data_IF_242201669822
#
_entry.id   IF_242201669822
#
_cell.length_a   1.000
_cell.length_b   1.000
_cell.length_c   1.000
_cell.angle_alpha   90.00
_cell.angle_beta   90.00
_cell.angle_gamma   90.00
#
_symmetry.space_group_name_H-M   'P 1'
#
loop_
_entity.id
_entity.type
_entity.pdbx_description
1 polymer ?
#
# COMPACT_ATOMS: atom_id res chain seq x y z
N UNK A 1 -3.29 -20.05 16.34
CA UNK A 1 -2.84 -18.98 15.40
C UNK A 1 -1.81 -19.54 15.10
N UNK A 2 -1.15 -19.57 13.54
CA UNK A 2 -0.41 -20.36 13.08
C UNK A 2 0.91 -18.93 13.09
N UNK A 3 1.85 -19.80 13.17
CA UNK A 3 3.34 -18.67 13.12
C UNK A 3 3.50 -18.28 11.55
N UNK A 4 4.46 -17.49 11.58
CA UNK A 4 5.07 -17.34 10.07
C UNK A 4 5.22 -18.58 9.20
N UNK A 5 6.11 -19.33 10.01
CA UNK A 5 7.12 -20.12 9.50
C UNK A 5 6.15 -21.72 9.18
N UNK A 6 4.99 -21.99 9.72
CA UNK A 6 4.31 -23.34 9.83
C UNK A 6 3.42 -22.88 8.41
N UNK A 7 2.58 -21.38 7.98
CA UNK A 7 2.47 -20.95 6.83
C UNK A 7 3.56 -20.78 5.83
N UNK A 8 4.68 -20.52 5.69
CA UNK A 8 5.92 -21.13 5.22
C UNK A 8 6.21 -22.16 4.59
N UNK A 9 6.04 -23.06 5.69
CA UNK A 9 6.47 -24.81 5.60
C UNK A 9 5.21 -25.68 4.62
N UNK A 10 3.96 -24.74 4.99
CA UNK A 10 2.58 -25.37 4.45
C UNK A 10 2.82 -25.16 3.03
N UNK A 11 3.08 -23.79 2.56
CA UNK A 11 3.17 -23.79 1.20
C UNK A 11 4.48 -24.24 0.31
N UNK A 12 5.40 -24.40 1.23
CA UNK A 12 7.16 -25.52 0.37
C UNK A 12 6.08 -26.83 0.62
N UNK A 13 5.42 -27.40 1.34
CA UNK A 13 4.76 -28.60 1.00
C UNK A 13 4.01 -29.01 -0.09
N UNK A 14 3.02 -27.60 -0.39
CA UNK A 14 1.84 -27.04 -1.39
C UNK A 14 3.05 -27.41 -2.89
N UNK A 15 4.16 -26.63 -3.00
CA UNK A 15 5.16 -26.42 -4.01
C UNK A 15 5.20 -27.96 -4.45
N UNK A 16 6.12 -29.08 -3.59
CA UNK A 16 6.60 -30.16 -3.79
C UNK A 16 5.64 -31.21 -4.14
N UNK A 17 4.26 -31.05 -3.73
CA UNK A 17 3.17 -32.10 -3.86
C UNK A 17 2.59 -31.80 -5.63
N UNK A 18 2.34 -30.15 -5.80
CA UNK A 18 2.17 -29.66 -7.37
C UNK A 18 2.87 -29.95 -8.16
N UNK A 19 4.41 -30.63 -7.93
CA UNK A 19 5.67 -30.83 -8.77
C UNK A 19 6.14 -29.74 -9.24
N UNK A 20 6.04 -28.59 -8.41
CA UNK A 20 6.21 -27.00 -8.96
C UNK A 20 8.31 -26.85 -8.72
N UNK A 21 9.11 -26.81 -9.57
CA UNK A 21 10.65 -26.57 -9.37
C UNK A 21 10.35 -24.77 -8.44
N UNK A 22 11.50 -25.11 -7.52
CA UNK A 22 11.82 -23.95 -6.68
C UNK A 22 12.87 -23.35 -6.45
N UNK A 23 13.83 -22.14 -7.33
CA UNK A 23 14.78 -22.19 -7.09
C UNK A 23 15.31 -20.82 -6.06
N UNK A 24 15.89 -21.14 -4.90
CA UNK A 24 16.23 -19.78 -4.23
C UNK A 24 17.63 -19.56 -4.92
N UNK A 25 18.12 -18.45 -4.08
CA UNK A 25 19.10 -17.80 -4.53
C UNK A 25 19.28 -17.38 -5.64
N UNK A 26 18.44 -17.27 -6.24
CA UNK A 26 18.37 -17.09 -7.98
C UNK A 26 17.57 -15.66 -8.50
N UNK A 27 18.57 -14.78 -8.61
CA UNK A 27 17.89 -13.46 -9.05
C UNK A 27 17.88 -12.82 -10.33
N UNK A 28 16.25 -12.80 -11.30
CA UNK A 28 16.12 -12.94 -11.98
C UNK A 28 16.30 -11.39 -12.50
N UNK A 29 17.25 -11.52 -13.45
CA UNK A 29 17.86 -9.96 -14.46
C UNK A 29 17.48 -9.35 -15.22
N UNK A 30 16.92 -10.18 -15.94
CA UNK A 30 15.69 -10.01 -17.11
C UNK A 30 14.71 -10.74 -17.41
N UNK A 31 14.12 -10.33 -18.91
CA UNK A 31 12.71 -10.87 -19.65
C UNK A 31 12.73 -10.26 -20.67
N UNK A 32 12.74 -11.06 -21.95
CA UNK A 32 12.39 -11.13 -23.15
C UNK A 32 11.82 -11.35 -24.24
N UNK A 33 10.51 -10.79 -24.68
CA UNK A 33 9.89 -11.05 -25.61
C UNK A 33 10.69 -11.96 -26.76
N UNK A 34 10.91 -13.14 -27.03
CA UNK A 34 11.27 -13.53 -28.14
C UNK A 34 10.04 -13.78 -29.50
N UNK A 35 10.43 -12.97 -30.16
CA UNK A 35 9.93 -12.83 -31.80
C UNK A 35 9.85 -14.03 -32.46
N UNK A 36 9.38 -15.15 -32.62
CA UNK A 36 9.06 -15.90 -33.64
C UNK A 36 9.07 -15.39 -34.86
N UNK A 37 10.41 -14.95 -35.66
CA UNK A 37 9.94 -14.18 -37.03
C UNK A 37 10.13 -15.60 -37.82
N UNK A 38 9.11 -16.07 -38.15
CA UNK A 38 8.42 -16.83 -39.22
C UNK A 38 8.34 -15.98 -40.63
N UNK A 39 8.83 -15.61 -41.60
CA UNK A 39 9.28 -14.85 -42.35
C UNK A 39 10.39 -14.78 -42.90
N UNK A 40 11.05 -15.21 -43.64
CA UNK A 40 11.92 -15.15 -44.46
C UNK A 40 12.36 -16.41 -45.70
N UNK A 41 11.54 -16.73 -46.48
CA UNK A 41 12.02 -17.45 -47.79
C UNK A 41 11.22 -16.73 -48.59
N UNK A 42 11.37 -15.50 -48.97
CA UNK A 42 11.03 -14.96 -50.47
C UNK A 42 11.99 -15.58 -51.52
N UNK A 43 12.10 -17.07 -51.93
CA UNK A 43 13.05 -17.64 -52.72
C UNK A 43 11.82 -18.08 -54.27
N UNK A 44 12.16 -17.21 -54.84
CA UNK A 44 10.79 -17.04 -56.35
C UNK A 44 11.79 -18.51 -56.87
N UNK A 45 10.84 -19.64 -56.68
CA UNK A 45 11.25 -21.11 -57.80
C UNK A 45 9.85 -21.42 -57.81
N UNK A 46 9.16 -21.03 -59.14
CA UNK A 46 7.99 -22.05 -59.84
C UNK A 46 8.36 -23.57 -59.84
N UNK A 47 7.70 -24.61 -59.66
CA UNK A 47 7.54 -25.62 -59.75
C UNK A 47 6.64 -27.30 -58.47
N UNK A 48 5.61 -27.20 -59.61
CA UNK A 48 4.59 -28.43 -59.72
C UNK A 48 4.85 -29.36 -57.95
N UNK A 49 3.45 -29.01 -57.86
CA UNK A 49 2.68 -30.45 -57.79
C UNK A 49 3.45 -31.46 -56.60
N UNK A 50 2.27 -31.43 -55.63
CA UNK A 50 2.84 -32.62 -54.55
C UNK A 50 1.57 -32.28 -53.29
N UNK A 51 0.95 -33.19 -53.02
CA UNK A 51 0.04 -33.30 -52.07
C UNK A 51 0.26 -33.88 -50.59
N UNK A 52 0.91 -33.01 -49.91
CA UNK A 52 1.27 -32.44 -48.63
C UNK A 52 0.43 -32.03 -47.67
N UNK A 53 -0.58 -32.46 -47.31
CA UNK A 53 -0.90 -32.12 -45.84
C UNK A 53 0.00 -31.08 -44.84
N UNK A 54 -0.63 -29.90 -44.28
CA UNK A 54 0.17 -29.11 -43.37
C UNK A 54 0.26 -30.15 -42.17
N UNK A 55 1.38 -30.40 -42.24
CA UNK A 55 1.81 -31.33 -40.73
C UNK A 55 1.99 -30.25 -40.02
N UNK A 56 1.33 -29.69 -38.95
CA UNK A 56 1.08 -28.92 -38.28
C UNK A 56 2.05 -29.20 -36.98
N UNK A 57 3.35 -29.05 -36.93
CA UNK A 57 4.44 -29.36 -36.64
C UNK A 57 4.24 -27.86 -35.69
N UNK A 58 3.81 -28.81 -34.28
CA UNK A 58 3.89 -27.64 -33.01
C UNK A 58 4.98 -26.85 -32.84
N UNK A 59 5.60 -25.81 -33.09
CA UNK A 59 6.72 -25.06 -33.36
C UNK A 59 6.37 -24.67 -30.97
N UNK A 60 7.31 -25.14 -30.72
CA UNK A 60 7.04 -24.20 -28.91
C UNK A 60 7.15 -23.04 -28.73
N UNK A 61 5.90 -22.92 -28.98
CA UNK A 61 5.94 -21.20 -28.60
C UNK A 61 6.26 -20.81 -26.86
N UNK A 62 7.35 -20.71 -27.17
CA UNK A 62 8.33 -20.76 -26.04
C UNK A 62 8.84 -18.90 -26.14
N UNK A 63 7.46 -17.50 -26.38
CA UNK A 63 7.60 -16.46 -26.21
C UNK A 63 8.54 -15.63 -25.32
N UNK A 64 8.76 -16.11 -24.31
CA UNK A 64 9.35 -15.02 -22.71
C UNK A 64 11.03 -16.33 -22.41
N UNK A 65 11.94 -15.49 -22.67
CA UNK A 65 13.63 -15.63 -22.25
C UNK A 65 13.34 -15.08 -20.87
N UNK A 66 14.01 -15.70 -19.94
CA UNK A 66 13.99 -15.70 -18.66
C UNK A 66 15.64 -15.56 -18.60
N UNK A 67 16.14 -14.21 -17.95
CA UNK A 67 17.60 -14.17 -17.60
C UNK A 67 17.78 -14.37 -16.00
N UNK A 68 18.63 -15.35 -15.47
CA UNK A 68 18.41 -15.55 -14.25
C UNK A 68 19.71 -15.80 -13.83
N UNK A 69 20.72 -15.01 -12.73
CA UNK A 69 21.78 -15.11 -11.94
C UNK A 69 21.87 -15.80 -10.95
N UNK A 70 22.74 -16.96 -10.67
CA UNK A 70 22.51 -17.73 -9.27
C UNK A 70 23.59 -16.60 -8.49
N UNK A 71 23.31 -16.99 -7.37
CA UNK A 71 24.44 -16.64 -5.92
C UNK A 71 25.37 -17.73 -5.96
N UNK A 72 26.25 -18.23 -5.86
CA UNK A 72 27.20 -19.30 -5.20
C UNK A 72 27.13 -18.84 -4.00
N UNK A 73 27.32 -20.19 -3.06
CA UNK A 73 27.26 -19.89 -1.58
C UNK A 73 28.68 -19.65 -1.17
N UNK A 74 29.15 -18.42 -2.01
CA UNK A 74 30.83 -17.79 -1.55
C UNK A 74 30.46 -16.01 -0.72
N UNK A 75 30.92 -15.81 0.21
CA UNK A 75 30.85 -14.26 0.31
C UNK A 75 32.29 -14.05 -0.31
N UNK A 76 32.23 -13.83 -1.36
CA UNK A 76 33.30 -13.17 -2.53
C UNK A 76 32.86 -13.43 -3.76
N UNK A 77 33.09 -12.11 -5.02
CA UNK A 77 33.12 -11.76 -5.79
C UNK A 77 33.48 -12.91 -7.17
N UNK A 78 32.41 -14.28 -6.75
CA UNK A 78 32.95 -15.56 -7.23
C UNK A 78 31.82 -15.27 -8.70
N UNK A 79 32.86 -15.63 -9.26
CA UNK A 79 32.03 -15.59 -10.92
C UNK A 79 30.84 -16.37 -11.24
N UNK A 80 29.68 -15.41 -11.07
CA UNK A 80 28.00 -15.35 -10.78
C UNK A 80 27.75 -16.03 -12.20
N UNK A 81 27.32 -17.66 -12.24
CA UNK A 81 26.54 -18.21 -13.39
C UNK A 81 25.50 -17.68 -13.87
N UNK A 82 25.48 -17.39 -14.84
CA UNK A 82 23.95 -16.76 -15.91
C UNK A 82 23.14 -18.08 -16.82
N UNK A 83 22.55 -18.15 -16.39
CA UNK A 83 21.59 -19.17 -17.28
C UNK A 83 20.25 -18.51 -17.36
N UNK A 84 19.55 -18.90 -18.61
CA UNK A 84 17.87 -18.35 -19.39
C UNK A 84 17.28 -19.85 -19.32
N UNK A 85 15.83 -19.21 -18.84
CA UNK A 85 14.80 -20.59 -19.08
C UNK A 85 14.00 -19.68 -19.94
N UNK A 86 13.55 -20.53 -20.89
CA UNK A 86 12.35 -20.33 -21.92
C UNK A 86 11.42 -20.84 -21.24
N UNK A 87 9.97 -20.22 -21.82
CA UNK A 87 8.18 -20.27 -21.24
C UNK A 87 7.45 -19.49 -21.82
N UNK A 88 6.30 -19.98 -21.69
CA UNK A 88 5.06 -20.21 -22.22
C UNK A 88 4.39 -18.86 -22.03
N UNK A 89 4.65 -18.49 -20.43
CA UNK A 89 4.14 -17.48 -19.99
C UNK A 89 4.95 -17.14 -18.35
N UNK A 90 4.60 -15.38 -18.24
CA UNK A 90 5.49 -14.93 -17.03
C UNK A 90 5.02 -14.72 -16.12
N UNK A 91 4.72 -14.57 -14.94
CA UNK A 91 3.76 -14.10 -13.71
C UNK A 91 5.13 -13.37 -12.78
N UNK A 92 4.92 -11.89 -12.38
CA UNK A 92 5.60 -11.26 -11.85
C UNK A 92 5.38 -11.27 -10.56
N UNK A 93 5.26 -11.92 -9.61
CA UNK A 93 5.29 -11.72 -8.41
C UNK A 93 6.16 -11.38 -7.22
N UNK A 94 6.76 -10.34 -7.44
CA UNK A 94 7.97 -9.76 -7.06
C UNK A 94 8.05 -8.96 -6.27
N UNK A 95 6.41 -8.76 -5.00
CA UNK A 95 6.33 -8.09 -4.06
C UNK A 95 6.43 -6.39 -4.87
N UNK A 96 7.15 -5.69 -3.67
CA UNK A 96 7.81 -4.31 -3.77
C UNK A 96 8.79 -3.88 -4.60
N UNK A 97 9.48 -4.68 -4.94
CA UNK A 97 11.20 -4.90 -5.27
C UNK A 97 10.83 -3.79 -6.66
N UNK A 98 11.92 -2.84 -6.70
CA UNK A 98 12.20 -2.08 -7.73
C UNK A 98 12.55 -2.58 -8.87
N UNK A 99 13.01 -3.56 -8.97
CA UNK A 99 13.39 -4.63 -10.15
C UNK A 99 12.20 -5.14 -10.79
N UNK A 100 11.12 -5.72 -10.32
CA UNK A 100 9.94 -6.31 -10.73
C UNK A 100 9.34 -5.23 -11.14
N UNK A 101 8.91 -4.02 -10.86
CA UNK A 101 8.84 -3.12 -11.74
C UNK A 101 9.49 -2.51 -12.98
N UNK A 102 10.48 -2.42 -12.81
CA UNK A 102 11.57 -2.29 -14.11
C UNK A 102 11.36 -3.31 -15.24
N UNK A 103 11.17 -4.53 -14.76
CA UNK A 103 10.94 -5.76 -16.03
C UNK A 103 9.22 -5.62 -16.31
N UNK A 104 8.57 -5.08 -15.23
CA UNK A 104 6.98 -4.82 -15.82
C UNK A 104 6.95 -3.71 -16.99
N UNK A 105 7.86 -2.37 -16.69
CA UNK A 105 7.88 -1.35 -17.30
C UNK A 105 8.42 -1.77 -18.80
N UNK A 106 9.68 -2.94 -18.71
CA UNK A 106 10.10 -2.85 -19.76
C UNK A 106 9.00 -3.79 -20.86
N UNK A 107 8.16 -4.42 -20.39
CA UNK A 107 7.04 -5.86 -20.99
C UNK A 107 5.82 -4.67 -21.44
N UNK A 108 5.74 -3.33 -21.39
CA UNK A 108 5.08 -2.33 -21.61
C UNK A 108 3.77 -1.98 -20.70
N UNK A 109 4.28 -2.51 -19.91
CA UNK A 109 3.17 -2.19 -18.45
C UNK A 109 3.39 -0.85 -17.59
N UNK A 110 2.18 -0.08 -17.86
CA UNK A 110 2.24 1.17 -17.29
C UNK A 110 2.35 1.24 -15.61
N UNK A 111 3.30 2.00 -14.74
CA UNK A 111 3.21 1.65 -13.84
C UNK A 111 2.97 3.18 -13.22
N UNK A 112 2.15 3.02 -12.44
CA UNK A 112 1.60 4.04 -11.81
C UNK A 112 3.16 4.20 -10.26
N UNK A 113 3.22 5.42 -9.69
CA UNK A 113 4.44 5.54 -8.90
C UNK A 113 3.74 5.74 -7.48
N UNK A 114 4.81 4.53 -6.73
CA UNK A 114 4.40 4.16 -5.85
C UNK A 114 4.56 4.93 -4.59
N UNK A 115 4.02 5.12 -3.59
CA UNK A 115 4.01 6.36 -2.34
C UNK A 115 3.79 5.34 -1.16
N UNK A 116 4.78 5.54 -0.21
CA UNK A 116 4.83 4.77 0.88
C UNK A 116 3.14 5.03 1.88
N UNK A 117 2.68 3.90 2.63
CA UNK A 117 1.83 3.73 3.14
C UNK A 117 1.15 3.49 4.19
N UNK A 118 0.61 2.58 5.06
CA UNK A 118 0.84 1.62 6.10
C UNK A 118 1.66 2.43 7.12
N UNK A 119 2.47 3.52 7.47
CA UNK A 119 3.08 4.12 8.21
C UNK A 119 2.81 4.94 9.23
N UNK A 120 3.55 5.08 10.54
CA UNK A 120 3.25 5.77 11.36
C UNK A 120 3.72 7.13 11.41
N UNK A 121 2.59 8.57 12.48
CA UNK A 121 2.66 9.53 12.20
C UNK A 121 3.89 9.44 13.17
N UNK A 122 4.50 10.70 12.31
CA UNK A 122 5.52 11.58 13.40
C UNK A 122 5.24 12.60 13.99
N UNK A 123 4.83 12.84 15.28
CA UNK A 123 4.11 14.21 15.94
C UNK A 123 5.53 15.30 16.02
N UNK A 124 5.40 16.07 16.16
CA UNK A 124 6.34 17.80 16.69
C UNK A 124 6.78 17.65 17.96
N UNK A 125 7.72 17.89 18.24
CA UNK A 125 7.74 17.90 19.58
C UNK A 125 6.81 18.94 20.52
N UNK A 126 6.82 18.79 21.90
CA UNK A 126 5.82 19.69 22.38
C UNK A 126 4.61 19.10 22.44
N UNK A 127 4.50 18.07 22.15
CA UNK A 127 2.62 17.95 21.39
C UNK A 127 2.31 17.05 23.08
N UNK A 128 0.99 17.15 23.24
CA UNK A 128 0.06 16.71 24.47
C UNK A 128 0.74 15.34 25.16
N UNK A 129 1.10 14.63 23.91
CA UNK A 129 0.88 12.98 24.47
C UNK A 129 2.25 12.61 24.84
N UNK A 130 3.18 13.86 25.02
CA UNK A 130 4.57 13.48 25.46
C UNK A 130 4.45 12.67 27.20
N UNK A 131 4.99 11.28 27.30
CA UNK A 131 4.95 10.55 28.38
C UNK A 131 3.79 9.68 28.41
N UNK A 132 3.49 9.53 27.49
CA UNK A 132 2.33 8.69 27.19
C UNK A 132 2.88 7.34 26.18
N UNK A 133 3.63 7.49 25.89
CA UNK A 133 4.59 6.22 25.06
C UNK A 133 4.22 4.74 25.58
N UNK A 134 3.56 4.23 24.64
CA UNK A 134 2.81 2.80 24.98
C UNK A 134 1.87 2.25 25.31
N UNK A 135 0.81 3.79 25.52
CA UNK A 135 -0.44 3.62 25.95
C UNK A 135 -1.56 3.35 24.15
N UNK A 136 -1.94 2.15 24.79
CA UNK A 136 -2.67 1.68 23.59
C UNK A 136 -4.34 2.36 23.95
N UNK A 137 -5.10 2.40 22.87
CA UNK A 137 -6.29 3.20 22.86
C UNK A 137 -7.66 1.88 22.13
N UNK A 138 -8.39 1.59 22.33
CA UNK A 138 -8.68 0.23 21.63
C UNK A 138 -9.29 0.70 20.36
N UNK A 139 -10.33 2.30 20.75
CA UNK A 139 -11.11 3.04 19.81
C UNK A 139 -10.80 4.33 19.44
N UNK A 140 -10.30 4.62 19.24
CA UNK A 140 -9.54 6.46 19.27
C UNK A 140 -10.02 7.02 17.30
N UNK A 141 -10.56 7.71 17.35
CA UNK A 141 -10.61 8.59 16.12
C UNK A 141 -9.73 9.30 15.86
N UNK A 142 -8.97 9.41 14.52
CA UNK A 142 -7.79 10.03 13.99
C UNK A 142 -8.56 10.68 12.86
N UNK A 143 -8.24 12.48 12.69
CA UNK A 143 -8.78 12.74 11.60
C UNK A 143 -7.24 13.24 10.84
N UNK A 144 -6.74 13.26 10.13
CA UNK A 144 -6.06 14.02 9.19
C UNK A 144 -6.36 15.20 8.31
N UNK A 145 -6.13 16.31 8.49
CA UNK A 145 -6.38 17.46 7.70
C UNK A 145 -5.03 18.18 6.77
N UNK A 146 -4.81 18.00 5.96
CA UNK A 146 -3.80 18.58 5.11
C UNK A 146 -4.33 19.84 4.45
N UNK A 147 -3.22 20.90 4.67
CA UNK A 147 -3.64 22.57 4.03
C UNK A 147 -3.70 22.28 1.95
N UNK A 148 -5.01 22.57 1.46
CA UNK A 148 -4.44 22.94 0.23
C UNK A 148 -3.96 23.75 -0.23
N UNK A 149 -3.02 23.31 -1.07
CA UNK A 149 -1.98 24.21 -2.10
C UNK A 149 -2.41 25.41 -2.62
N UNK A 150 -3.48 26.27 -2.70
CA UNK A 150 -4.08 27.53 -3.09
C UNK A 150 -3.87 28.48 -1.66
N UNK A 151 -3.27 27.69 -0.71
CA UNK A 151 -3.44 29.46 0.40
C UNK A 151 -1.91 29.65 1.23
N UNK A 152 -0.91 28.84 -0.33
CA UNK A 152 0.92 29.57 0.44
C UNK A 152 1.37 30.20 -0.84
N UNK A 153 0.46 30.63 -1.47
CA UNK A 153 0.87 31.66 -2.88
C UNK A 153 -0.22 32.62 -3.21
N UNK A 154 -0.11 33.61 -1.78
CA UNK A 154 -0.22 34.93 -1.92
C UNK A 154 -0.18 35.96 -1.14
N UNK A 155 1.09 36.35 -1.04
CA UNK A 155 1.68 37.85 -0.95
C UNK A 155 1.29 39.03 -2.40
N UNK A 156 -0.17 39.32 -2.03
CA UNK A 156 -0.30 40.10 -3.33
C UNK A 156 -0.64 40.19 -4.44
N UNK A 157 -2.56 39.51 -4.54
CA UNK A 157 -3.31 40.22 -5.89
C UNK A 157 -4.36 39.02 -5.59
N UNK A 158 -5.45 39.69 -5.70
CA UNK A 158 -6.75 38.95 -5.57
C UNK A 158 -6.97 38.09 -6.86
N UNK A 159 -7.48 36.71 -6.87
CA UNK A 159 -8.22 35.90 -7.98
C UNK A 159 -9.18 35.68 -7.36
N UNK A 160 -10.46 36.14 -8.26
CA UNK A 160 -11.89 35.81 -8.27
C UNK A 160 -11.97 34.95 -8.02
N UNK A 161 -12.95 34.43 -7.29
CA UNK A 161 -14.26 33.39 -6.79
C UNK A 161 -14.83 32.83 -7.66
N UNK A 162 -14.43 32.07 -8.54
CA UNK A 162 -15.17 31.25 -9.39
C UNK A 162 -16.27 29.86 -8.53
N UNK A 163 -17.74 30.02 -8.35
CA UNK A 163 -18.66 29.50 -7.93
C UNK A 163 -18.45 27.80 -8.61
N UNK A 164 -18.45 26.83 -7.92
CA UNK A 164 -18.14 25.47 -7.90
C UNK A 164 -20.03 25.27 -8.10
N UNK A 165 -19.99 23.92 -9.11
CA UNK A 165 -21.82 24.13 -9.54
C UNK A 165 -21.70 22.32 -9.13
N UNK A 166 -22.86 22.31 -8.39
CA UNK A 166 -23.17 21.14 -7.24
C UNK A 166 -23.36 20.17 -8.17
N UNK A 167 -22.71 18.93 -8.68
CA UNK A 167 -22.85 18.08 -8.92
C UNK A 167 -23.68 17.15 -8.07
N UNK A 168 -24.58 16.59 -8.41
CA UNK A 168 -25.72 15.36 -7.37
C UNK A 168 -25.54 14.48 -7.80
N UNK A 169 -25.07 13.46 -7.29
CA UNK A 169 -25.36 11.87 -7.61
C UNK A 169 -25.31 10.83 -6.26
N UNK A 170 -26.27 10.16 -6.27
CA UNK A 170 -26.54 9.22 -5.45
C UNK A 170 -26.02 7.92 -5.84
N UNK A 171 -25.57 6.89 -4.68
CA UNK A 171 -25.80 5.33 -4.34
C UNK A 171 -24.68 4.86 -4.07
N UNK A 172 -24.97 4.23 -2.87
CA UNK A 172 -24.70 3.12 -2.41
C UNK A 172 -23.49 2.42 -2.31
N UNK A 173 -22.39 2.36 -0.92
CA UNK A 173 -22.32 0.84 -0.80
C UNK A 173 -20.50 0.49 -0.85
N UNK A 174 -19.88 1.38 0.09
CA UNK A 174 -18.82 0.84 0.83
C UNK A 174 -18.28 1.62 1.21
N UNK A 175 -17.90 0.94 2.69
CA UNK A 175 -17.54 1.90 4.03
C UNK A 175 -15.62 2.77 3.46
N UNK A 176 -16.02 3.57 2.59
CA UNK A 176 -14.64 4.21 2.53
C UNK A 176 -15.18 5.87 1.79
N UNK A 177 -14.83 6.77 3.48
CA UNK A 177 -16.03 7.89 3.32
C UNK A 177 -15.18 9.01 2.27
N UNK A 178 -15.63 9.48 1.45
CA UNK A 178 -15.45 10.40 0.12
C UNK A 178 -14.42 11.14 0.83
N UNK A 179 -13.71 11.44 0.00
CA UNK A 179 -12.49 12.68 -0.37
C UNK A 179 -12.82 13.58 0.36
N UNK A 180 -13.34 14.59 1.08
CA UNK A 180 -14.43 15.85 1.40
C UNK A 180 -13.21 16.62 1.15
N UNK A 181 -12.47 17.22 0.47
CA UNK A 181 -11.18 18.13 0.32
C UNK A 181 -10.64 18.23 1.44
N UNK A 182 -9.18 17.43 1.65
CA UNK A 182 -8.43 17.36 2.41
C UNK A 182 -8.72 16.62 3.57
N UNK A 183 -9.33 16.23 3.79
CA UNK A 183 -9.76 15.43 5.17
C UNK A 183 -10.07 14.32 5.38
N UNK A 184 -9.87 13.24 5.91
CA UNK A 184 -10.05 12.06 6.18
C UNK A 184 -9.57 11.62 7.39
N UNK A 185 -10.84 10.73 8.35
CA UNK A 185 -10.73 10.32 9.17
C UNK A 185 -11.12 8.55 9.41
N UNK A 186 -9.73 8.15 10.37
CA UNK A 186 -10.45 6.15 10.57
C UNK A 186 -10.27 6.47 12.00
N UNK A 187 -11.09 5.66 12.04
CA UNK A 187 -11.08 4.95 13.75
C UNK A 187 -10.92 3.20 14.02
N UNK A 188 -10.97 2.92 15.39
CA UNK A 188 -10.19 2.53 16.18
C UNK A 188 -8.69 2.26 16.92
N UNK A 189 -8.20 0.62 16.95
CA UNK A 189 -7.12 1.10 17.66
C UNK A 189 -5.73 1.74 17.27
N UNK A 190 -5.22 2.61 18.02
CA UNK A 190 -4.29 3.50 18.38
C UNK A 190 -3.12 3.36 19.50
N UNK A 191 -2.15 3.25 18.66
CA UNK A 191 -0.65 3.25 19.84
C UNK A 191 0.01 4.30 20.43
N UNK A 192 0.09 5.13 20.96
CA UNK A 192 1.17 6.15 21.42
C UNK A 192 2.23 6.08 21.33
N UNK A 193 3.34 6.37 20.53
CA UNK A 193 5.08 6.02 20.51
C UNK A 193 5.79 6.96 21.11
N UNK A 194 6.73 6.90 21.06
CA UNK A 194 7.95 7.83 21.36
C UNK A 194 7.96 8.90 20.24
N UNK A 195 7.36 8.67 19.18
CA UNK A 195 7.75 9.59 18.16
C UNK A 195 6.63 10.26 17.88
N UNK A 196 5.29 9.55 17.96
CA UNK A 196 3.87 10.26 17.12
C UNK A 196 3.16 9.00 17.57
N UNK A 197 1.98 8.55 16.70
CA UNK A 197 0.95 7.66 16.38
C UNK A 197 1.29 6.67 15.29
N UNK A 198 0.57 5.61 15.85
CA UNK A 198 0.69 4.13 15.08
C UNK A 198 -0.71 3.67 15.69
N UNK A 199 -0.75 2.02 15.01
CA UNK A 199 -1.64 1.41 15.34
C UNK A 199 -3.05 1.26 14.30
N UNK A 200 -3.87 0.43 13.74
CA UNK A 200 -4.14 0.56 12.70
C UNK A 200 -5.04 1.33 12.48
N UNK A 201 -5.31 2.31 13.53
CA UNK A 201 -6.72 3.28 13.11
C UNK A 201 -4.97 4.55 11.71
N UNK A 202 -4.28 4.83 12.60
CA UNK A 202 -2.86 5.42 11.93
C UNK A 202 -2.40 4.59 10.99
N UNK A 203 -1.98 3.36 10.38
CA UNK A 203 -1.49 3.02 9.71
C UNK A 203 -3.21 2.91 8.39
N UNK A 204 -4.10 2.76 8.81
CA UNK A 204 -5.47 2.95 7.60
C UNK A 204 -5.23 4.50 7.33
N UNK A 205 -4.94 5.19 7.72
CA UNK A 205 -5.35 6.20 7.44
C UNK A 205 -4.02 7.24 6.75
N UNK A 206 -2.84 6.35 6.90
CA UNK A 206 -1.86 6.91 6.02
C UNK A 206 -1.96 6.11 4.84
N UNK A 207 -2.19 5.02 4.98
CA UNK A 207 -2.86 4.45 3.38
C UNK A 207 -3.69 4.94 2.60
N UNK A 208 -4.83 5.15 2.78
CA UNK A 208 -5.76 5.54 2.37
C UNK A 208 -5.32 7.34 2.06
N UNK A 209 -4.85 8.06 2.89
CA UNK A 209 -4.40 9.75 2.71
C UNK A 209 -2.87 9.73 1.88
N UNK A 210 -2.23 8.64 1.40
CA UNK A 210 -0.61 8.32 1.03
C UNK A 210 -0.70 9.47 -0.20
N UNK A 211 -1.73 9.66 -1.42
CA UNK A 211 -1.17 10.60 -2.50
C UNK A 211 -1.31 12.28 -1.83
N UNK A 212 -2.65 12.24 -0.99
CA UNK A 212 -2.84 13.61 -0.48
C UNK A 212 -1.04 13.98 1.13
N UNK A 213 -1.18 13.07 1.79
CA UNK A 213 0.26 13.27 1.96
C UNK A 213 1.73 13.57 1.27
N UNK A 214 1.81 13.00 0.40
CA UNK A 214 1.97 12.99 -0.94
C UNK A 214 2.48 14.37 -1.45
N UNK A 215 1.30 14.94 -1.78
CA UNK A 215 1.00 16.47 -2.20
C UNK A 215 1.82 17.47 -1.35
N UNK A 216 1.18 17.17 0.10
CA UNK A 216 1.36 18.04 1.36
C UNK A 216 3.23 18.33 1.93
N UNK A 217 3.98 17.16 0.95
CA UNK A 217 5.37 16.31 1.63
C UNK A 217 5.17 15.94 3.03
N UNK A 218 4.22 15.46 3.28
CA UNK A 218 3.75 14.19 4.17
C UNK A 218 4.18 15.26 5.76
N UNK A 219 3.56 16.77 5.33
CA UNK A 219 2.96 18.00 6.65
C UNK A 219 1.37 17.65 6.35
N UNK A 220 1.06 18.05 7.95
CA UNK A 220 -0.26 17.90 8.13
C UNK A 220 -0.95 17.96 9.69
N UNK A 221 -2.24 18.31 9.78
CA UNK A 221 -2.38 18.28 11.70
C UNK A 221 -3.42 17.16 11.49
N UNK A 222 -3.35 16.39 12.60
CA UNK A 222 -3.62 15.69 12.96
C UNK A 222 -4.82 16.36 13.84
N UNK A 223 -6.08 15.70 14.26
CA UNK A 223 -7.17 15.84 14.87
C UNK A 223 -7.42 14.59 15.82
N UNK A 224 -7.08 14.42 16.96
CA UNK A 224 -7.20 12.99 18.00
C UNK A 224 -8.49 13.13 18.93
N UNK A 225 -9.48 11.88 18.58
CA UNK A 225 -10.64 11.91 19.60
C UNK A 225 -10.30 10.72 20.45
N UNK A 226 -10.10 10.87 21.43
CA UNK A 226 -9.41 9.44 22.47
C UNK A 226 -11.14 9.03 22.72
N UNK A 227 -12.40 9.60 22.58
CA UNK A 227 -12.97 9.06 23.14
C UNK A 227 -15.00 9.38 22.33
N UNK A 228 -14.41 8.66 20.83
CA UNK A 228 -15.64 8.98 20.00
C UNK A 228 -17.06 8.35 20.46
N UNK A 229 -17.10 7.68 21.55
CA UNK A 229 -18.02 7.59 21.63
C UNK A 229 -19.34 8.22 23.13
N UNK A 230 -18.30 8.85 23.68
CA UNK A 230 -18.66 9.85 24.55
C UNK A 230 -20.13 10.75 24.45
N UNK A 231 -19.91 10.94 23.35
CA UNK A 231 -21.36 11.64 22.53
C UNK A 231 -21.14 13.46 22.66
N UNK A 232 -19.68 13.57 23.34
CA UNK A 232 -19.51 15.07 23.37
C UNK A 232 -18.94 15.65 21.86
N UNK A 233 -19.05 16.77 21.85
CA UNK A 233 -18.50 17.31 20.63
C UNK A 233 -16.99 17.82 21.15
N UNK A 234 -15.31 17.25 19.76
CA UNK A 234 -14.44 17.54 20.03
C UNK A 234 -14.60 19.38 20.85
N UNK A 235 -14.31 19.27 22.27
CA UNK A 235 -14.09 21.01 22.89
C UNK A 235 -15.06 20.30 24.38
N UNK A 236 -15.81 19.66 24.35
CA UNK A 236 -16.95 19.93 25.92
C UNK A 236 -16.51 18.74 26.50
N UNK A 237 -15.53 18.18 26.61
CA UNK A 237 -15.03 16.93 27.59
C UNK A 237 -15.12 17.63 29.15
N UNK A 238 -14.52 19.35 29.31
CA UNK A 238 -14.61 19.85 29.83
C UNK A 238 -15.87 20.19 31.09
N UNK A 239 -17.03 20.55 30.24
CA UNK A 239 -18.66 20.65 30.46
C UNK A 239 -19.11 18.78 31.00
N UNK A 240 -18.79 18.11 29.90
CA UNK A 240 -19.30 16.56 30.73
C UNK A 240 -18.30 16.10 32.06
N UNK A 241 -17.14 16.06 31.96
CA UNK A 241 -16.62 15.86 33.30
C UNK A 241 -17.22 16.55 34.45
N UNK A 242 -17.43 18.14 34.39
CA UNK A 242 -18.00 19.33 35.40
C UNK A 242 -19.37 18.42 35.98
N UNK A 243 -20.50 18.64 35.26
CA UNK A 243 -21.63 17.83 34.88
C UNK A 243 -21.40 16.48 35.51
N UNK A 244 -20.32 15.79 35.39
CA UNK A 244 -20.07 14.28 36.07
C UNK A 244 -19.72 14.16 37.49
N UNK A 245 -19.04 15.56 38.05
CA UNK A 245 -18.72 15.99 38.99
C UNK A 245 -19.93 16.47 40.22
N UNK A 246 -20.53 17.27 39.11
CA UNK A 246 -22.12 17.90 40.08
C UNK A 246 -22.64 16.58 40.25
N UNK A 247 -23.33 15.39 39.47
CA UNK A 247 -24.05 14.16 40.07
C UNK A 247 -23.14 13.40 41.03
N UNK A 248 -21.87 13.32 40.89
CA UNK A 248 -21.17 11.75 41.51
C UNK A 248 -19.68 12.71 42.55
N UNK A 249 -19.83 14.06 42.97
CA UNK A 249 -19.11 14.76 43.86
C UNK A 249 -18.51 13.97 45.34
N UNK A 250 -19.88 12.94 45.45
CA UNK A 250 -19.20 11.96 46.73
C UNK A 250 -18.43 10.55 46.10
N UNK A 251 -18.68 10.42 45.07
CA UNK A 251 -17.42 9.41 44.48
C UNK A 251 -16.27 9.41 43.91
N UNK A 252 -14.96 8.36 45.04
CA UNK A 252 -13.61 8.68 43.42
C UNK A 252 -13.86 8.22 42.61
N UNK A 253 -12.89 9.07 41.37
CA UNK A 253 -13.26 8.39 39.88
C UNK A 253 -12.47 7.44 39.52
N UNK A 254 -11.52 6.41 40.38
CA UNK A 254 -10.92 5.53 39.82
C UNK A 254 -12.16 4.14 40.30
N UNK A 255 -13.31 4.86 41.49
CA UNK A 255 -14.30 3.86 41.79
C UNK A 255 -15.53 4.07 40.75
N UNK A 256 -15.61 5.07 40.22
CA UNK A 256 -16.84 5.61 39.32
C UNK A 256 -15.88 6.78 38.34
N UNK A 257 -15.78 5.84 37.34
CA UNK A 257 -15.11 6.22 36.32
C UNK A 257 -16.12 7.39 35.38
N UNK A 258 -16.23 8.26 34.91
CA UNK A 258 -16.79 8.65 33.92
C UNK A 258 -17.15 8.01 32.76
N UNK A 259 -18.13 6.91 32.61
CA UNK A 259 -18.48 6.16 31.44
C UNK A 259 -18.80 6.94 30.64
N UNK A 260 -18.33 6.46 29.67
CA UNK A 260 -17.94 6.84 27.95
C UNK A 260 -16.46 7.26 27.34
N UNK A 261 -15.65 8.08 28.35
CA UNK A 261 -14.23 8.87 28.51
C UNK A 261 -13.51 7.95 28.60
N UNK A 262 -13.53 6.38 29.59
CA UNK A 262 -12.53 5.65 29.43
C UNK A 262 -13.03 4.40 29.41
#
# INVERSE_FOLDING_TARGET
TDDAATIASALEGAVVRAGVEFFAGAKVNDIVVVKNDARNIDGDDETAGGNNEPTTEGGTHAPFEVSVKLKTDGDGDGDAVSSSIHCDAVLLATGSAPAGYALAAKLGQPIEKPYPSLFSFRLCGGHPLEGLQGVSIPDAELTLVVPRREEVCAEGTPVRRAKSRKRTRAAAGSSGRADDGGKLTQRGPLLITHRGLSGPAALRLSAFAARTLKDSAYEGTLLLNLAPDAGAPIGDVAGALRQFRTVHGRKAIVSSPPGGFF
#
